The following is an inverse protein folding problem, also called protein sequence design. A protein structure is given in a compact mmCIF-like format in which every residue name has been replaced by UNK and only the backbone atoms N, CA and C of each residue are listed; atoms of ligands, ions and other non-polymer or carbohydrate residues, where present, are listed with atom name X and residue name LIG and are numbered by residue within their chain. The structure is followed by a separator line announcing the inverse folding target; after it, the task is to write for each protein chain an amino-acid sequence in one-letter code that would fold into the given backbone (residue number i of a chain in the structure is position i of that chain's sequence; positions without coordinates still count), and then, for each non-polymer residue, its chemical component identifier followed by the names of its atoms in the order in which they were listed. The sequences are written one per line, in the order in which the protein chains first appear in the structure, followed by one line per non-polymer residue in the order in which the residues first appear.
data_IF_476548032633
#
_entry.id   IF_476548032633
#
_cell.length_a   1.000
_cell.length_b   1.000
_cell.length_c   1.000
_cell.angle_alpha   90.00
_cell.angle_beta   90.00
_cell.angle_gamma   90.00
#
_symmetry.space_group_name_H-M   'P 1'
#
loop_
_entity.id
_entity.type
_entity.pdbx_description
1 polymer ?
#
# COMPACT_ATOMS: atom_id res chain seq x y z
N UNK A 1 -2.74 -18.72 -2.77
CA UNK A 1 -4.51 -19.24 -2.43
C UNK A 1 -5.71 -18.88 -3.98
N UNK A 2 -6.53 -19.57 -3.86
CA UNK A 2 -7.33 -19.29 -4.35
C UNK A 2 -8.51 -18.30 -3.70
N UNK A 3 -8.74 -17.63 -4.28
CA UNK A 3 -10.32 -16.32 -3.76
C UNK A 3 -10.81 -16.13 -4.88
N UNK A 4 -11.67 -16.78 -4.90
CA UNK A 4 -13.03 -16.75 -5.86
C UNK A 4 -12.12 -17.97 -6.98
N UNK A 5 -12.00 -16.80 -8.10
CA UNK A 5 -11.52 -17.29 -9.43
C UNK A 5 -9.91 -17.01 -9.75
N UNK A 6 -9.40 -16.05 -8.71
CA UNK A 6 -8.25 -15.60 -8.88
C UNK A 6 -7.11 -16.43 -7.48
N UNK A 7 -5.96 -17.01 -8.95
CA UNK A 7 -5.12 -17.26 -7.77
C UNK A 7 -3.90 -15.97 -6.97
N UNK A 8 -4.15 -15.75 -5.55
CA UNK A 8 -3.19 -15.04 -5.28
C UNK A 8 -1.83 -15.42 -4.31
N UNK A 9 -1.10 -14.65 -4.66
CA UNK A 9 0.39 -14.85 -3.88
C UNK A 9 0.31 -14.21 -2.78
N UNK A 10 0.79 -14.62 -1.53
CA UNK A 10 0.67 -14.25 -0.21
C UNK A 10 1.94 -14.82 0.87
N UNK A 11 2.34 -13.95 1.79
CA UNK A 11 3.52 -14.19 2.59
C UNK A 11 2.60 -14.51 4.06
N UNK A 12 2.83 -15.89 4.76
CA UNK A 12 2.22 -15.59 6.34
C UNK A 12 3.44 -16.01 7.34
N UNK A 13 4.01 -15.38 8.12
CA UNK A 13 4.70 -15.44 8.64
C UNK A 13 4.93 -15.36 10.57
N UNK A 14 4.82 -15.93 11.17
CA UNK A 14 5.51 -15.36 12.81
C UNK A 14 3.65 -15.61 13.44
N UNK A 15 2.84 -15.45 14.46
CA UNK A 15 2.08 -15.95 15.35
C UNK A 15 1.47 -15.01 16.00
N UNK A 16 0.41 -15.71 16.81
CA UNK A 16 -0.46 -13.88 17.16
C UNK A 16 -1.45 -13.28 16.83
N UNK A 17 -1.48 -11.80 16.96
CA UNK A 17 -2.07 -11.13 15.91
C UNK A 17 -2.28 -10.63 14.96
N UNK A 18 -3.23 -10.84 14.12
CA UNK A 18 -3.43 -10.98 12.82
C UNK A 18 -2.87 -9.25 12.37
N UNK A 19 -1.96 -8.95 11.40
CA UNK A 19 -1.45 -7.60 10.74
C UNK A 19 -1.57 -8.38 9.13
N UNK A 20 -2.52 -7.77 8.40
CA UNK A 20 -2.64 -7.64 6.86
C UNK A 20 -1.70 -6.52 6.46
N UNK A 21 -0.15 -6.80 5.61
CA UNK A 21 0.01 -5.73 4.97
C UNK A 21 -0.46 -5.49 3.25
N UNK A 22 -0.64 -4.03 2.72
CA UNK A 22 -0.89 -4.52 1.62
C UNK A 22 -0.32 -3.03 0.71
N UNK A 23 0.43 -3.35 -0.21
CA UNK A 23 1.34 -2.80 -0.93
C UNK A 23 0.69 -1.33 -1.93
N UNK A 24 1.64 -0.70 -2.63
CA UNK A 24 1.13 0.59 -3.01
C UNK A 24 0.81 -0.43 -5.02
N UNK A 25 0.70 1.15 -5.49
CA UNK A 25 0.62 1.31 -7.11
C UNK A 25 2.21 0.86 -7.32
N UNK A 26 1.84 -0.79 -8.26
CA UNK A 26 3.04 -1.51 -9.07
C UNK A 26 3.84 -1.81 -8.07
N UNK A 27 3.85 -1.57 -6.61
CA UNK A 27 4.64 -2.94 -5.82
C UNK A 27 4.04 -4.33 -5.77
N UNK A 28 4.23 -5.14 -4.66
CA UNK A 28 3.97 -6.34 -4.60
C UNK A 28 4.87 -6.79 -2.76
N UNK A 29 4.88 -7.63 -2.58
CA UNK A 29 5.42 -8.44 -1.02
C UNK A 29 6.35 -7.83 -0.84
N UNK A 30 7.53 -7.71 -1.92
CA UNK A 30 8.74 -7.51 -1.85
C UNK A 30 9.02 -6.21 -1.49
N UNK A 31 7.92 -5.08 -1.29
CA UNK A 31 8.08 -3.51 -1.17
C UNK A 31 8.25 -3.43 0.70
N UNK A 32 7.77 -4.98 1.26
CA UNK A 32 7.53 -5.40 2.53
C UNK A 32 8.97 -6.37 3.17
N UNK A 33 9.89 -6.42 2.49
CA UNK A 33 11.29 -7.44 2.68
C UNK A 33 11.86 -7.21 3.76
N UNK A 34 11.78 -5.72 4.35
CA UNK A 34 12.63 -5.30 5.55
C UNK A 34 11.57 -5.56 6.64
N UNK A 35 10.09 -5.17 6.50
CA UNK A 35 9.26 -5.38 8.24
C UNK A 35 8.90 -6.58 8.14
N UNK A 36 8.82 -7.85 7.04
CA UNK A 36 7.66 -8.42 7.51
C UNK A 36 8.63 -9.58 8.86
N UNK A 37 9.87 -9.64 8.63
CA UNK A 37 10.78 -10.56 9.72
C UNK A 37 10.67 -9.96 11.37
N UNK A 38 10.60 -8.70 11.18
CA UNK A 38 11.39 -8.17 12.12
C UNK A 38 9.96 -7.94 12.76
N UNK A 39 8.71 -7.51 12.16
CA UNK A 39 7.52 -7.67 12.52
C UNK A 39 6.81 -8.90 12.88
N UNK A 40 7.05 -9.93 12.34
CA UNK A 40 6.59 -11.53 12.43
C UNK A 40 7.28 -11.89 13.66
N UNK A 41 8.37 -11.24 14.77
CA UNK A 41 8.90 -11.90 15.79
C UNK A 41 7.69 -11.53 16.94
N UNK A 42 6.29 -11.21 17.09
CA UNK A 42 5.55 -10.43 17.80
C UNK A 42 4.18 -10.42 17.11
N UNK A 43 3.92 -10.60 15.88
CA UNK A 43 2.97 -10.55 15.08
C UNK A 43 2.60 -11.50 14.08
N UNK A 44 1.08 -12.09 13.77
CA UNK A 44 1.14 -12.92 12.40
C UNK A 44 1.12 -12.08 11.62
N UNK A 45 1.92 -11.75 10.46
CA UNK A 45 2.06 -11.12 9.19
C UNK A 45 1.86 -11.89 8.13
N UNK A 46 0.97 -10.94 7.45
CA UNK A 46 0.43 -11.75 6.07
C UNK A 46 0.59 -10.44 5.63
N UNK A 47 1.22 -10.60 4.16
CA UNK A 47 1.57 -10.13 3.23
C UNK A 47 1.19 -10.10 2.08
N UNK A 48 0.46 -9.41 1.17
CA UNK A 48 -0.12 -9.95 -0.16
C UNK A 48 -0.12 -9.14 -1.26
N UNK A 49 0.09 -9.42 -2.72
CA UNK A 49 0.14 -9.34 -3.45
C UNK A 49 -1.34 -9.12 -4.02
N UNK A 50 -1.42 -8.05 -4.42
CA UNK A 50 -3.11 -7.18 -5.14
C UNK A 50 -3.44 -8.06 -6.14
N UNK A 51 -4.46 -8.47 -6.54
CA UNK A 51 -4.73 -8.78 -7.91
C UNK A 51 -4.51 -7.96 -8.45
N UNK A 52 -3.92 -8.01 -10.02
CA UNK A 52 -3.10 -7.27 -11.13
C UNK A 52 -1.57 -6.94 -10.69
N UNK A 53 -0.93 -7.49 -9.63
CA UNK A 53 0.35 -7.21 -9.32
C UNK A 53 0.99 -8.32 -8.95
N UNK A 54 2.25 -8.34 -8.18
CA UNK A 54 3.49 -9.20 -8.20
C UNK A 54 3.38 -10.51 -8.40
N UNK A 55 3.20 -11.40 -7.82
CA UNK A 55 2.79 -12.73 -8.60
C UNK A 55 1.49 -13.76 -8.37
N UNK A 56 0.23 -12.77 -8.46
CA UNK A 56 -1.32 -12.92 -8.29
C UNK A 56 -1.54 -12.86 -9.80
N UNK A 57 -2.41 -13.43 -9.49
CA UNK A 57 -3.50 -13.31 -11.46
C UNK A 57 -3.76 -11.92 -11.93
N UNK A 58 -3.91 -11.42 -12.93
CA UNK A 58 -3.47 -10.50 -13.49
C UNK A 58 -4.51 -10.18 -14.75
N UNK A 59 -6.03 -10.89 -14.69
CA UNK A 59 -6.73 -10.93 -15.49
C UNK A 59 -7.21 -8.91 -15.86
N UNK A 60 -8.06 -8.94 -17.30
CA UNK A 60 -8.42 -7.94 -17.84
C UNK A 60 -9.64 -7.88 -17.07
N UNK A 61 -9.55 -6.65 -16.52
CA UNK A 61 -11.05 -6.40 -15.51
C UNK A 61 -10.66 -5.08 -15.17
N UNK A 62 -11.19 -3.88 -14.63
CA UNK A 62 -11.84 -2.74 -13.96
C UNK A 62 -10.60 -2.78 -12.00
N UNK A 63 -9.48 -2.65 -12.33
CA UNK A 63 -8.72 -2.66 -11.01
C UNK A 63 -9.76 -1.64 -10.26
N UNK A 64 -10.80 -0.91 -9.90
CA UNK A 64 -11.39 -0.13 -8.63
C UNK A 64 -10.73 -0.41 -7.32
N UNK A 65 -11.45 0.62 -6.91
CA UNK A 65 -11.12 0.82 -4.95
C UNK A 65 -11.75 -0.10 -4.32
N UNK A 66 -12.90 0.10 -5.06
CA UNK A 66 -14.60 -0.88 -4.79
C UNK A 66 -13.88 -2.38 -4.58
N UNK A 67 -13.59 -2.70 -5.98
CA UNK A 67 -13.06 -3.84 -5.85
C UNK A 67 -12.16 -4.48 -4.86
N UNK A 68 -11.05 -3.71 -5.07
CA UNK A 68 -9.78 -4.05 -4.19
C UNK A 68 -10.53 -3.91 -2.28
N UNK A 69 -11.28 -3.06 -2.31
CA UNK A 69 -11.64 -3.35 -0.67
C UNK A 69 -12.59 -4.64 -0.68
N UNK A 70 -13.40 -5.23 -1.96
CA UNK A 70 -14.56 -6.56 -1.45
C UNK A 70 -13.21 -7.61 -1.73
N UNK A 71 -12.23 -7.43 -2.23
CA UNK A 71 -11.59 -8.52 -2.12
C UNK A 71 -10.26 -8.83 -1.13
N UNK A 72 -10.13 -7.54 -0.51
CA UNK A 72 -9.29 -7.27 0.99
C UNK A 72 -10.66 -8.04 2.12
N UNK A 73 -11.92 -7.98 1.56
CA UNK A 73 -12.87 -8.73 2.83
C UNK A 73 -13.12 -10.28 2.39
N UNK A 74 -13.18 -10.80 1.09
CA UNK A 74 -12.90 -11.64 0.49
C UNK A 74 -11.81 -12.60 1.12
N UNK A 75 -10.25 -12.33 1.10
CA UNK A 75 -8.86 -12.74 1.46
C UNK A 75 -9.13 -13.25 2.50
N UNK A 76 -9.20 -11.93 3.43
CA UNK A 76 -9.22 -12.60 5.19
C UNK A 76 -10.87 -13.42 5.49
N UNK A 77 -11.72 -13.27 5.06
CA UNK A 77 -12.54 -14.53 4.97
C UNK A 77 -11.96 -15.70 4.84
N UNK A 78 -11.15 -15.97 3.53
CA UNK A 78 -10.70 -17.20 3.00
C UNK A 78 -9.47 -17.61 3.82
N UNK A 79 -8.57 -16.77 5.14
CA UNK A 79 -7.87 -16.97 6.00
C UNK A 79 -8.89 -17.35 7.27
N UNK A 80 -10.26 -17.29 7.27
CA UNK A 80 -10.79 -17.20 8.32
C UNK A 80 -10.44 -16.26 9.79
N UNK A 81 -9.74 -15.53 8.98
CA UNK A 81 -9.52 -14.04 10.11
C UNK A 81 -11.16 -13.23 10.14
N UNK A 82 -11.17 -13.07 11.94
CA UNK A 82 -12.09 -12.06 12.38
C UNK A 82 -11.35 -10.82 12.10
N UNK A 83 -11.13 -10.13 13.44
CA UNK A 83 -10.82 -8.56 13.55
C UNK A 83 -9.13 -9.02 13.18
N UNK A 84 -8.84 -8.06 12.32
CA UNK A 84 -7.35 -8.00 11.88
C UNK A 84 -6.64 -6.08 11.69
N UNK A 85 -5.85 -6.31 12.53
CA UNK A 85 -4.44 -4.86 11.59
C UNK A 85 -4.39 -4.83 10.34
N UNK A 86 -4.56 -3.78 9.61
CA UNK A 86 -4.21 -3.42 8.31
C UNK A 86 -3.03 -2.33 8.22
N UNK A 87 -2.00 -2.53 7.83
CA UNK A 87 -0.73 -1.45 7.57
C UNK A 87 -1.13 -1.11 6.01
N UNK A 88 -1.19 -0.09 5.30
CA UNK A 88 -1.03 -0.03 3.96
C UNK A 88 -0.90 1.23 3.47
N UNK A 89 -0.16 0.82 2.16
CA UNK A 89 1.13 1.95 1.58
C UNK A 89 0.32 2.84 0.53
N UNK A 90 -0.18 4.05 0.30
CA UNK A 90 -0.18 4.50 -1.28
C UNK A 90 -1.64 4.14 -1.49
N UNK A 91 -1.61 3.37 -2.73
CA UNK A 91 -3.14 2.69 -3.31
C UNK A 91 -3.32 1.59 -2.06
N UNK A 92 -2.08 1.11 -1.84
CA UNK A 92 -3.19 0.16 -0.16
C UNK A 92 -3.04 0.86 0.58
N UNK A 93 -3.07 1.75 1.39
CA UNK A 93 -3.34 2.34 1.82
C UNK A 93 -4.99 3.41 1.61
N UNK A 94 -5.27 3.62 0.77
CA UNK A 94 -6.36 4.20 0.00
C UNK A 94 -7.48 2.84 0.43
N UNK A 95 -7.00 1.51 -0.29
CA UNK A 95 -7.92 0.41 -0.10
C UNK A 95 -8.00 -0.21 1.71
N UNK A 96 -7.04 0.08 2.25
CA UNK A 96 -7.31 -0.07 3.48
C UNK A 96 -8.15 0.55 4.94
N UNK A 97 -8.38 1.93 4.03
CA UNK A 97 -9.00 3.30 4.74
C UNK A 97 -10.55 3.06 4.28
N UNK A 98 -10.55 2.51 2.90
CA UNK A 98 -12.12 2.20 2.22
C UNK A 98 -12.63 0.73 3.08
N UNK A 99 -12.00 0.16 3.33
CA UNK A 99 -12.56 -0.93 4.37
C UNK A 99 -12.22 -0.84 5.59
N UNK A 100 -11.80 -0.05 6.22
CA UNK A 100 -11.83 0.55 7.55
C UNK A 100 -13.54 1.39 7.45
N UNK A 101 -13.65 2.24 6.75
CA UNK A 101 -14.88 2.86 6.38
C UNK A 101 -15.92 2.00 6.29
N UNK A 102 -16.02 0.94 5.12
CA UNK A 102 -16.96 0.24 4.98
C UNK A 102 -17.34 -1.09 6.02
N UNK A 103 -16.31 -1.54 6.56
CA UNK A 103 -16.11 -2.56 7.44
C UNK A 103 -15.24 -2.21 8.70
N UNK A 104 -16.02 -1.51 9.60
CA UNK A 104 -15.41 -1.26 10.57
C UNK A 104 -14.71 -2.35 11.82
N UNK A 105 -16.03 -2.98 12.07
CA UNK A 105 -16.29 -4.53 12.92
C UNK A 105 -14.81 -5.18 12.08
N UNK A 106 -14.18 -5.07 11.04
CA UNK A 106 -13.36 -6.39 10.60
C UNK A 106 -12.14 -5.81 10.98
N UNK A 107 -11.76 -4.43 11.42
CA UNK A 107 -10.59 -3.63 11.96
C UNK A 107 -9.89 -3.19 13.28
N UNK A 108 -9.06 -3.59 13.49
CA UNK A 108 -8.32 -3.39 15.02
C UNK A 108 -7.94 -2.37 15.12
N UNK A 109 -6.83 -2.26 14.27
CA UNK A 109 -6.12 -0.80 14.34
C UNK A 109 -6.01 -0.70 13.02
N UNK A 110 -5.62 0.51 12.08
CA UNK A 110 -4.73 0.85 10.81
C UNK A 110 -4.14 1.33 11.31
N UNK A 111 -2.94 1.14 10.29
CA UNK A 111 -1.69 2.08 10.06
C UNK A 111 -1.70 2.43 8.11
N UNK A 112 -1.87 3.85 7.95
CA UNK A 112 -1.91 4.16 6.69
C UNK A 112 -0.11 5.26 6.59
N UNK A 113 0.46 4.75 5.38
CA UNK A 113 1.36 5.03 5.08
C UNK A 113 1.22 5.62 3.76
N UNK A 114 1.64 7.06 3.50
CA UNK A 114 1.21 8.58 2.64
C UNK A 114 0.11 7.91 1.65
N UNK A 115 -1.27 7.40 2.52
CA UNK A 115 -2.45 6.87 1.22
C UNK A 115 -3.09 7.67 0.24
N UNK A 116 -2.74 7.41 -1.02
CA UNK A 116 -3.33 7.95 -1.45
C UNK A 116 -5.08 8.20 -1.29
N UNK A 117 -6.18 8.74 -2.13
CA UNK A 117 -7.57 8.95 -1.92
C UNK A 117 -7.74 10.17 -1.23
N UNK A 118 -7.05 10.81 -0.48
CA UNK A 118 -7.06 12.37 0.18
C UNK A 118 -6.49 13.43 -0.37
N UNK A 119 -6.31 13.01 -2.17
CA UNK A 119 -5.84 13.62 -3.15
C UNK A 119 -7.14 14.68 -3.87
N UNK A 120 -6.99 15.93 -4.27
CA UNK A 120 -8.80 16.38 -4.71
C UNK A 120 -8.50 16.09 -6.34
N UNK A 121 -9.79 15.72 -6.70
CA UNK A 121 -10.02 15.48 -8.26
C UNK A 121 -9.36 15.87 -8.93
N UNK A 122 -9.00 17.53 -8.73
CA UNK A 122 -8.15 18.39 -9.16
C UNK A 122 -6.73 17.99 -9.57
N UNK A 123 -6.40 17.33 -8.82
CA UNK A 123 -4.83 16.96 -8.57
C UNK A 123 -4.32 16.00 -9.86
N UNK A 124 -3.67 16.57 -10.37
CA UNK A 124 -3.07 16.12 -11.78
C UNK A 124 -1.97 14.90 -11.68
N UNK A 125 -1.10 15.02 -10.12
CA UNK A 125 -0.46 14.26 -10.26
C UNK A 125 0.92 15.23 -9.72
N UNK A 126 2.07 14.83 -9.13
CA UNK A 126 3.38 15.26 -9.38
C UNK A 126 4.20 15.24 -10.13
N UNK A 127 4.91 15.74 -10.49
CA UNK A 127 6.37 15.89 -11.40
C UNK A 127 6.90 14.32 -10.98
N UNK A 128 6.60 13.94 -10.03
CA UNK A 128 7.12 12.41 -8.92
C UNK A 128 6.47 11.23 -9.95
N UNK A 129 5.45 11.67 -9.69
CA UNK A 129 4.44 10.23 -10.30
C UNK A 129 4.40 10.50 -11.71
N UNK A 130 4.28 11.23 -12.20
CA UNK A 130 4.73 11.01 -13.47
C UNK A 130 5.65 10.47 -13.97
N UNK A 131 7.24 10.52 -13.67
CA UNK A 131 8.40 10.18 -13.75
C UNK A 131 7.91 8.71 -13.36
N UNK A 132 7.21 8.38 -12.17
CA UNK A 132 7.02 7.17 -11.63
C UNK A 132 6.23 5.90 -12.59
N UNK A 133 5.12 6.64 -13.37
CA UNK A 133 4.59 6.26 -14.17
C UNK A 133 4.71 5.64 -15.15
N UNK A 134 6.25 6.29 -15.88
CA UNK A 134 6.83 5.70 -17.02
C UNK A 134 7.64 4.42 -16.86
N UNK A 135 7.65 3.83 -15.62
CA UNK A 135 7.83 2.56 -14.91
C UNK A 135 7.47 1.11 -15.93
N UNK A 136 5.82 1.56 -16.46
CA UNK A 136 4.92 0.87 -16.95
C UNK A 136 5.64 0.40 -18.74
N UNK A 137 6.66 1.58 -19.14
CA UNK A 137 6.99 1.19 -19.98
C UNK A 137 9.05 1.04 -20.45
N UNK A 138 9.36 0.82 -19.03
CA UNK A 138 10.54 0.39 -19.03
C UNK A 138 10.91 -0.83 -19.99
N UNK A 139 12.21 -0.63 -20.62
CA UNK A 139 12.61 -1.93 -21.25
C UNK A 139 14.19 -2.41 -20.67
N UNK A 140 14.75 -2.05 -19.45
CA UNK A 140 15.51 -2.51 -18.55
C UNK A 140 15.26 -2.11 -17.12
N UNK A 141 15.67 -2.90 -16.45
CA UNK A 141 15.93 -3.53 -14.95
C UNK A 141 16.60 -1.49 -14.36
N UNK A 142 17.17 -1.21 -15.22
CA UNK A 142 18.22 0.31 -14.92
C UNK A 142 17.12 1.30 -15.34
N UNK A 143 15.95 1.12 -16.07
CA UNK A 143 14.98 2.16 -15.97
C UNK A 143 14.27 1.99 -15.51
N UNK A 144 13.78 1.01 -14.23
CA UNK A 144 13.17 0.92 -13.54
C UNK A 144 13.55 1.67 -12.21
N UNK A 145 14.78 0.90 -12.04
CA UNK A 145 15.82 1.71 -10.99
C UNK A 145 15.75 3.25 -11.29
N UNK A 146 15.63 3.66 -12.15
CA UNK A 146 15.23 5.36 -12.21
C UNK A 146 14.10 5.53 -11.91
N UNK A 147 13.16 4.79 -12.39
CA UNK A 147 11.42 5.48 -11.79
C UNK A 147 11.68 4.65 -10.53
N UNK A 148 12.13 4.03 -9.79
CA UNK A 148 11.62 3.63 -8.39
C UNK A 148 12.62 5.00 -7.85
N UNK A 149 13.93 5.56 -8.49
CA UNK A 149 14.28 6.84 -7.60
C UNK A 149 13.29 7.66 -6.64
N UNK A 150 12.27 8.12 -7.86
CA UNK A 150 11.56 9.08 -7.91
C UNK A 150 10.50 8.86 -6.53
N UNK A 151 10.54 7.76 -5.96
CA UNK A 151 9.45 7.19 -4.90
C UNK A 151 10.67 7.84 -3.19
N UNK A 152 11.56 7.21 -3.23
CA UNK A 152 12.06 7.69 -1.62
C UNK A 152 13.33 8.83 -2.26
N UNK A 153 13.48 8.97 -3.28
CA UNK A 153 15.14 9.91 -3.40
C UNK A 153 16.49 8.98 -3.21
N UNK A 154 16.29 8.11 -3.36
CA UNK A 154 17.28 7.11 -2.93
C UNK A 154 17.20 5.95 -4.01
N UNK A 155 18.79 5.48 -4.16
CA UNK A 155 18.44 4.24 -5.13
C UNK A 155 17.96 3.39 -4.52
N UNK A 156 17.28 2.44 -5.13
CA UNK A 156 16.97 0.83 -5.30
C UNK A 156 18.13 -0.01 -5.54
N UNK A 157 18.61 -1.47 -4.96
CA UNK A 157 19.08 -1.94 -5.18
C UNK A 157 18.58 -2.84 -6.40
N UNK A 158 19.79 -3.30 -7.57
CA UNK A 158 19.36 -3.64 -8.74
C UNK A 158 19.07 -4.56 -8.75
N UNK A 159 19.09 -5.89 -7.95
CA UNK A 159 18.22 -7.23 -7.53
C UNK A 159 16.80 -6.70 -7.24
N UNK A 160 16.40 -5.97 -6.83
CA UNK A 160 14.73 -5.15 -6.57
C UNK A 160 14.27 -4.95 -7.70
N UNK A 161 15.73 -4.06 -8.69
CA UNK A 161 14.41 -3.39 -9.74
C UNK A 161 14.94 -4.67 -10.66
N UNK A 162 15.43 -5.46 -10.85
CA UNK A 162 15.50 -6.15 -11.89
C UNK A 162 14.12 -7.53 -11.54
N UNK A 163 13.46 -7.59 -10.16
CA UNK A 163 12.64 -8.40 -9.33
C UNK A 163 11.23 -7.18 -10.20
N UNK A 164 11.07 -5.97 -9.92
CA UNK A 164 10.16 -5.22 -10.46
C UNK A 164 10.01 -4.96 -11.94
N UNK A 165 10.99 -5.39 -12.90
CA UNK A 165 11.35 -5.17 -14.29
C UNK A 165 10.28 -6.76 -14.47
N UNK A 166 10.73 -7.86 -14.61
CA UNK A 166 10.47 -8.89 -14.76
C UNK A 166 9.01 -9.00 -14.06
N UNK A 167 8.38 -9.01 -13.13
CA UNK A 167 6.70 -8.77 -12.72
C UNK A 167 6.38 -7.82 -13.66
N UNK A 168 6.79 -6.68 -13.98
CA UNK A 168 6.11 -5.80 -15.04
C UNK A 168 6.13 -5.81 -16.36
N UNK A 169 6.87 -7.11 -16.86
CA UNK A 169 6.97 -7.95 -18.06
C UNK A 169 5.66 -9.23 -18.01
N UNK A 170 5.15 -9.66 -16.75
CA UNK A 170 4.47 -10.41 -17.13
C UNK A 170 2.82 -10.02 -17.57
N UNK A 171 2.69 -10.84 -17.95
CA UNK A 171 1.02 -10.62 -19.19
C UNK A 171 0.47 -10.05 -18.64
N UNK A 172 -0.68 -8.76 -18.75
CA UNK A 172 -1.59 -8.40 -17.79
C UNK A 172 -1.17 -7.05 -16.97
N UNK A 173 0.32 -7.50 -16.78
CA UNK A 173 0.74 -6.20 -15.68
C UNK A 173 0.34 -4.68 -16.11
N UNK A 174 0.80 -4.57 -17.01
CA UNK A 174 0.66 -2.93 -17.57
C UNK A 174 -1.02 -2.26 -17.31
N UNK A 175 -1.63 -3.26 -18.02
CA UNK A 175 -2.66 -3.01 -18.38
C UNK A 175 -3.62 -2.57 -16.33
N UNK A 176 -3.34 -3.35 -15.61
CA UNK A 176 -3.75 -3.88 -14.20
C UNK A 176 -2.61 -2.35 -13.89
N UNK A 177 -1.57 -2.23 -14.02
CA UNK A 177 -1.06 -0.83 -14.01
C UNK A 177 -2.38 0.45 -13.75
N UNK A 178 -2.36 0.35 -15.22
CA UNK A 178 -3.06 1.39 -15.41
C UNK A 178 -4.24 1.65 -15.05
N UNK A 179 -5.26 0.45 -15.11
CA UNK A 179 -6.96 0.51 -14.30
C UNK A 179 -6.43 0.85 -12.69
N UNK A 180 -5.68 0.20 -12.56
CA UNK A 180 -5.58 -0.09 -10.63
C UNK A 180 -5.16 1.67 -10.20
N UNK A 181 -4.80 2.89 -10.99
CA UNK A 181 -4.22 4.00 -11.09
C UNK A 181 -5.75 4.98 -11.28
N UNK A 182 -6.12 4.70 -12.19
CA UNK A 182 -7.22 5.18 -13.21
C UNK A 182 -8.37 4.89 -12.14
N UNK A 183 -8.91 3.90 -11.79
CA UNK A 183 -9.34 3.54 -10.42
C UNK A 183 -9.09 4.43 -9.24
N UNK A 184 -7.88 4.32 -8.61
CA UNK A 184 -8.17 4.91 -7.40
C UNK A 184 -8.19 6.65 -7.44
N UNK A 185 -7.66 7.33 -9.36
CA UNK A 185 -8.12 8.62 -9.30
C UNK A 185 -9.80 9.05 -9.10
N UNK A 186 -10.54 8.05 -9.53
CA UNK A 186 -11.98 8.33 -9.87
C UNK A 186 -12.48 7.53 -8.35
N UNK A 187 -11.96 6.95 -7.28
CA UNK A 187 -12.55 6.51 -6.21
C UNK A 187 -13.25 7.78 -5.51
N UNK A 188 -14.16 7.69 -5.09
CA UNK A 188 -14.56 8.78 -3.55
C UNK A 188 -13.62 9.15 -2.93
N UNK A 189 -13.48 10.36 -2.81
CA UNK A 189 -12.42 10.89 -1.59
C UNK A 189 -12.35 10.56 -0.45
N UNK A 190 -11.64 10.52 0.02
CA UNK A 190 -11.50 9.73 1.71
C UNK A 190 -12.12 10.97 2.53
N UNK A 191 -11.56 12.66 2.12
CA UNK A 191 -11.30 13.55 3.39
C UNK A 191 -12.71 13.94 3.73
N UNK A 192 -14.07 13.66 3.12
CA UNK A 192 -15.32 13.98 4.02
C UNK A 192 -15.53 12.60 4.70
N UNK A 193 -14.90 11.22 4.62
CA UNK A 193 -15.35 10.14 4.85
C UNK A 193 -14.42 9.60 6.10
N UNK A 194 -13.31 9.96 6.73
CA UNK A 194 -12.48 9.70 7.83
C UNK A 194 -12.91 9.69 9.06
N UNK A 195 -14.00 10.31 9.12
CA UNK A 195 -14.72 10.49 10.53
C UNK A 195 -15.45 8.86 10.49
N UNK A 196 -15.36 8.58 10.05
CA UNK A 196 -16.27 6.87 9.70
C UNK A 196 -15.61 5.94 10.24
N UNK A 197 -14.30 5.94 10.38
CA UNK A 197 -12.84 4.93 10.37
C UNK A 197 -13.03 5.10 11.96
N UNK A 198 -13.24 3.97 12.67
CA UNK A 198 -13.38 3.71 14.09
C UNK A 198 -12.32 3.18 14.56
N UNK A 199 -11.26 2.75 13.92
CA UNK A 199 -10.15 2.01 14.53
C UNK A 199 -9.59 2.90 14.84
N UNK A 200 -8.30 2.65 16.10
CA UNK A 200 -7.15 3.60 16.40
C UNK A 200 -6.27 3.48 14.94
N UNK A 201 -6.36 4.71 14.76
CA UNK A 201 -5.13 5.07 13.23
C UNK A 201 -3.91 5.67 13.66
N UNK A 202 -2.97 5.18 12.68
CA UNK A 202 -1.74 5.43 12.61
C UNK A 202 -0.99 5.73 11.26
N UNK A 203 -1.02 7.21 11.14
CA UNK A 203 -0.71 7.98 9.68
C UNK A 203 1.01 8.35 10.31
N UNK A 204 1.54 7.30 8.69
CA UNK A 204 2.85 7.88 8.80
C UNK A 204 3.72 8.39 7.48
N UNK A 205 3.77 9.54 7.25
CA UNK A 205 4.27 10.17 6.16
C UNK A 205 6.22 10.74 6.01
N UNK A 206 6.48 10.53 4.60
CA UNK A 206 7.86 10.72 5.09
C UNK A 206 7.42 12.88 4.51
N UNK A 207 8.37 12.98 5.09
CA UNK A 207 8.49 14.91 4.93
C UNK A 207 8.84 15.33 3.11
N UNK A 208 9.76 14.64 2.73
CA UNK A 208 9.78 14.51 1.38
C UNK A 208 9.42 13.71 0.22
N UNK A 209 8.41 13.30 0.49
CA UNK A 209 6.80 12.72 -0.06
C UNK A 209 6.66 13.96 -1.44
N UNK A 210 7.40 13.78 -2.45
CA UNK A 210 7.39 14.50 -4.00
C UNK A 210 6.07 13.53 -4.63
N UNK A 211 5.33 12.35 -4.44
CA UNK A 211 4.38 11.54 -5.03
C UNK A 211 3.51 11.97 -4.42
N UNK A 212 3.16 12.07 -3.16
CA UNK A 212 2.27 12.78 -2.79
C UNK A 212 2.28 13.72 -1.86
N UNK A 213 2.41 14.81 -1.89
CA UNK A 213 3.18 16.26 -0.71
C UNK A 213 2.31 15.68 0.21
N UNK A 214 3.20 16.12 1.47
CA UNK A 214 2.72 16.01 3.05
C UNK A 214 1.46 16.97 3.30
N UNK A 215 1.43 18.26 2.73
CA UNK A 215 0.29 19.15 2.22
C UNK A 215 -1.29 18.42 2.60
N UNK A 216 -1.25 16.89 1.99
CA UNK A 216 -2.41 16.19 1.84
C UNK A 216 -2.74 16.13 3.45
N UNK A 217 -1.73 15.97 4.23
CA UNK A 217 -2.22 15.60 5.99
C UNK A 217 -2.95 16.47 6.10
N UNK A 218 -3.18 17.20 5.73
CA UNK A 218 -4.71 18.05 6.38
C UNK A 218 -5.74 17.30 7.18
N UNK A 219 -6.62 16.52 6.34
CA UNK A 219 -7.72 16.26 6.19
C UNK A 219 -7.99 14.89 7.65
N UNK A 220 -6.46 14.16 7.67
CA UNK A 220 -6.13 13.06 8.90
C UNK A 220 -6.01 13.99 10.50
N UNK A 221 -5.27 15.03 10.17
CA UNK A 221 -5.44 16.03 11.45
C UNK A 221 -6.68 16.27 12.31
N UNK A 222 -7.68 16.06 11.38
CA UNK A 222 -9.34 16.62 12.21
C UNK A 222 -9.86 14.75 12.50
N UNK A 223 -8.90 14.02 12.52
CA UNK A 223 -9.43 12.73 12.96
C UNK A 223 -9.16 12.31 14.26
N UNK A 224 -9.88 12.50 15.32
CA UNK A 224 -9.96 11.99 16.87
C UNK A 224 -8.97 11.08 17.08
N UNK A 225 -9.03 9.83 16.58
CA UNK A 225 -8.38 8.47 16.56
C UNK A 225 -6.80 8.39 15.75
N UNK A 226 -6.69 9.31 15.04
CA UNK A 226 -5.38 9.59 14.31
C UNK A 226 -4.76 9.83 15.17
N UNK A 227 -3.25 9.20 15.41
CA UNK A 227 -1.88 9.84 15.62
C UNK A 227 -1.16 9.77 14.39
N UNK A 228 -0.19 10.78 14.30
CA UNK A 228 0.11 11.15 12.81
C UNK A 228 1.92 11.08 13.13
N UNK A 229 2.89 10.80 12.48
CA UNK A 229 4.31 10.46 12.78
C UNK A 229 4.65 10.84 11.15
N UNK A 230 5.70 12.57 11.35
CA UNK A 230 6.24 12.53 9.96
C UNK A 230 7.66 12.28 10.40
N UNK A 231 8.26 11.74 9.14
CA UNK A 231 9.28 11.16 8.98
C UNK A 231 10.80 12.13 8.29
N UNK A 232 11.30 12.75 8.63
CA UNK A 232 12.50 13.46 7.90
C UNK A 232 13.45 12.85 7.04
N UNK A 233 13.85 13.30 6.25
CA UNK A 233 15.02 12.16 5.27
C UNK A 233 14.37 11.12 4.55
N UNK A 234 12.99 11.16 4.45
CA UNK A 234 12.13 10.29 4.36
C UNK A 234 11.14 10.91 2.41
N UNK A 235 11.14 9.53 1.91
CA UNK A 235 10.04 10.07 1.05
C UNK A 235 8.91 9.43 1.27
N UNK A 236 8.29 8.33 -0.68
CA UNK A 236 7.22 7.85 -0.22
C UNK A 236 6.79 6.80 0.38
N UNK A 237 7.84 5.91 0.87
CA UNK A 237 7.95 5.14 1.06
C UNK A 237 8.85 4.90 2.57
N UNK A 238 8.18 4.93 3.88
CA UNK A 238 8.89 4.99 4.78
C UNK A 238 9.30 3.75 5.46
N UNK A 239 8.51 3.06 5.16
CA UNK A 239 8.73 1.51 5.52
C UNK A 239 9.67 0.82 4.86
N UNK A 240 10.14 1.38 3.27
CA UNK A 240 11.35 0.78 2.86
C UNK A 240 12.59 1.67 3.09
N UNK A 241 12.47 3.36 3.09
CA UNK A 241 13.52 3.93 2.79
C UNK A 241 13.81 3.93 4.59
N UNK A 242 13.38 3.58 5.74
CA UNK A 242 13.92 3.68 6.92
C UNK A 242 13.08 2.26 7.94
N UNK A 243 13.93 1.03 7.51
CA UNK A 243 12.79 0.06 7.82
C UNK A 243 12.97 0.00 9.38
N UNK A 244 14.16 0.40 10.12
CA UNK A 244 14.04 -0.07 11.73
C UNK A 244 13.10 0.55 12.06
N UNK A 245 13.32 2.10 11.96
CA UNK A 245 12.35 3.00 12.44
C UNK A 245 10.96 2.65 12.41
N UNK A 246 10.60 2.49 11.29
CA UNK A 246 9.31 2.30 10.66
C UNK A 246 8.88 1.18 11.99
N UNK A 247 9.81 0.09 11.63
CA UNK A 247 9.14 -1.28 12.27
C UNK A 247 8.86 -1.11 13.22
N UNK A 248 9.66 -0.60 14.46
CA UNK A 248 9.88 0.00 15.91
C UNK A 248 8.07 0.80 15.73
N UNK A 249 8.39 1.98 15.55
CA UNK A 249 6.39 2.47 15.43
C UNK A 249 5.72 1.59 15.79
N UNK A 250 5.46 0.87 14.24
CA UNK A 250 4.52 0.39 13.91
C UNK A 250 4.21 -1.27 15.04
N UNK A 251 5.39 -1.55 15.41
CA UNK A 251 5.14 -2.88 16.11
C UNK A 251 4.85 -2.07 17.72
N UNK A 252 5.23 -0.94 17.96
CA UNK A 252 4.76 -0.50 19.81
C UNK A 252 3.27 -0.02 19.08
N UNK A 253 2.61 0.68 17.97
CA UNK A 253 1.30 1.33 17.48
C UNK A 253 0.46 -0.57 18.38
N UNK A 254 1.09 -1.16 17.11
CA UNK A 254 0.03 -2.93 16.82
C UNK A 254 0.14 -3.73 18.62
N UNK A 255 1.08 -3.41 19.20
CA UNK A 255 1.09 -4.13 20.11
C UNK A 255 -0.29 -3.64 21.10
#
# INVERSE_FOLDING_TARGET
MPVENLRICYVDAGSGRPVLLIHGLGGSIESWTNNIGELAKSLRVIAVDLPGFGLSDKPKMNYTIKFYREFVVRFLKRLRLGQVSIVGSSLGGQVAAEVAINRPSLIKKLVLISPAGALPHSFKGSPALWKYVKVINAKSAHQVKQALFVLDNKPVDDSYAQLVYQKLLMPGAKEAFLSALAGSARAPRLNNRLHRIKAPTLLIWGKEDYMIPVKFVEPFVKMKNCRIVMLENCGHRPHFARPELFNRIVAEFLA
#
